data_IF_769802065605
#
_entry.id   IF_769802065605
#
_cell.length_a   1.000
_cell.length_b   1.000
_cell.length_c   1.000
_cell.angle_alpha   90.00
_cell.angle_beta   90.00
_cell.angle_gamma   90.00
#
_symmetry.space_group_name_H-M   'P 1'
#
loop_
_entity.id
_entity.type
_entity.pdbx_description
1 polymer ?
#
# COMPACT_ATOMS: atom_id res chain seq x y z
N UNK A 1 -18.03 -22.37 -9.33
CA UNK A 1 -17.41 -21.30 -9.33
C UNK A 1 -17.45 -19.81 -10.25
N UNK A 2 -17.43 -18.36 -9.93
CA UNK A 2 -17.15 -17.45 -10.75
C UNK A 2 -16.82 -17.12 -12.11
N UNK A 3 -16.86 -16.90 -13.04
CA UNK A 3 -16.12 -16.82 -14.42
C UNK A 3 -15.24 -16.47 -13.41
N UNK A 4 -13.55 -16.01 -14.38
CA UNK A 4 -12.59 -15.18 -14.35
C UNK A 4 -12.96 -13.61 -15.12
N UNK A 5 -12.01 -12.82 -14.50
CA UNK A 5 -12.47 -11.52 -14.37
C UNK A 5 -13.89 -10.91 -14.04
N UNK A 6 -14.99 -11.80 -13.32
CA UNK A 6 -16.16 -11.27 -12.27
C UNK A 6 -15.01 -10.20 -11.12
N UNK A 7 -15.94 -9.16 -11.03
CA UNK A 7 -15.91 -8.07 -10.23
C UNK A 7 -16.92 -9.20 -8.40
N UNK A 8 -15.14 -9.05 -7.43
CA UNK A 8 -15.66 -9.65 -6.30
C UNK A 8 -15.30 -8.72 -5.27
N UNK A 9 -15.18 -7.19 -5.46
CA UNK A 9 -14.66 -6.32 -4.42
C UNK A 9 -15.50 -5.97 -3.38
N UNK A 10 -17.14 -5.75 -3.15
CA UNK A 10 -17.69 -6.40 -1.69
C UNK A 10 -17.92 -7.56 -1.32
N UNK A 11 -17.69 -8.40 -2.00
CA UNK A 11 -17.48 -9.79 -1.25
C UNK A 11 -15.94 -10.16 -0.92
N UNK A 12 -15.45 -9.25 -1.11
CA UNK A 12 -13.44 -9.38 -0.98
C UNK A 12 -13.37 -8.22 0.80
N UNK A 13 -14.32 -7.24 0.36
CA UNK A 13 -14.60 -6.24 1.76
C UNK A 13 -15.17 -7.15 2.83
N UNK A 14 -16.10 -7.78 2.82
CA UNK A 14 -17.13 -8.65 3.49
C UNK A 14 -16.09 -9.48 4.25
N UNK A 15 -15.02 -10.71 3.33
CA UNK A 15 -14.38 -12.12 3.72
C UNK A 15 -13.52 -11.05 4.78
N UNK A 16 -12.69 -10.05 4.40
CA UNK A 16 -12.11 -9.28 5.16
C UNK A 16 -12.22 -8.77 6.61
N UNK A 17 -13.46 -8.21 6.47
CA UNK A 17 -14.14 -7.52 7.82
C UNK A 17 -14.54 -9.42 8.79
N UNK A 18 -14.64 -10.32 7.98
CA UNK A 18 -15.29 -11.77 8.67
C UNK A 18 -14.22 -12.09 9.34
N UNK A 19 -12.61 -12.16 8.68
CA UNK A 19 -11.90 -12.57 8.91
C UNK A 19 -10.76 -11.79 10.08
N UNK A 20 -11.69 -10.43 10.44
CA UNK A 20 -11.80 -9.98 11.71
C UNK A 20 -10.67 -8.22 11.10
N UNK A 21 -9.94 -8.27 10.41
CA UNK A 21 -9.45 -6.54 9.75
C UNK A 21 -10.85 -5.39 10.31
N UNK A 22 -10.01 -4.51 11.60
CA UNK A 22 -11.18 -3.80 11.46
C UNK A 22 -11.69 -2.64 10.15
N UNK A 23 -10.68 -2.29 9.51
CA UNK A 23 -10.82 -1.45 8.21
C UNK A 23 -9.96 -1.80 7.04
N UNK A 24 -10.97 -1.47 5.86
CA UNK A 24 -10.17 -2.11 4.78
C UNK A 24 -10.67 -1.25 3.49
N UNK A 25 -9.45 -0.74 2.98
CA UNK A 25 -9.28 0.70 2.15
C UNK A 25 -9.03 -0.15 0.50
N UNK A 26 -9.20 0.68 -0.09
CA UNK A 26 -8.80 0.63 -1.66
C UNK A 26 -7.63 0.98 -1.56
N UNK A 27 -6.40 0.33 -2.61
CA UNK A 27 -5.26 0.80 -3.14
C UNK A 27 -5.92 1.81 -4.03
N UNK A 28 -6.67 1.92 -4.50
CA UNK A 28 -6.69 3.00 -5.93
C UNK A 28 -6.38 4.52 -5.52
N UNK A 29 -6.33 4.90 -4.21
CA UNK A 29 -6.51 6.05 -3.28
C UNK A 29 -5.18 6.31 -3.02
N UNK A 30 -4.52 5.39 -2.72
CA UNK A 30 -2.50 5.23 -2.86
C UNK A 30 -2.21 5.33 -3.95
N UNK A 31 -2.69 4.76 -5.24
CA UNK A 31 -2.24 4.88 -6.59
C UNK A 31 -2.64 6.21 -7.07
N UNK A 32 -3.48 7.32 -7.03
CA UNK A 32 -4.42 8.29 -7.26
C UNK A 32 -2.80 9.56 -6.90
N UNK A 33 -2.70 9.35 -5.20
CA UNK A 33 -1.41 10.12 -4.26
C UNK A 33 -0.05 9.57 -4.75
N UNK A 34 0.14 8.65 -5.41
CA UNK A 34 1.18 8.06 -6.31
C UNK A 34 1.50 8.86 -7.29
N UNK A 35 0.39 9.11 -8.43
CA UNK A 35 -0.02 9.84 -9.61
C UNK A 35 0.47 11.63 -9.60
N UNK A 36 -0.59 11.84 -7.96
CA UNK A 36 0.15 13.14 -7.83
C UNK A 36 1.41 13.35 -7.42
N UNK A 37 2.26 13.00 -7.15
CA UNK A 37 3.57 12.83 -6.43
C UNK A 37 4.22 13.16 -8.08
N UNK A 38 4.57 11.81 -8.26
CA UNK A 38 5.02 11.90 -9.52
C UNK A 38 4.75 12.80 -10.54
N UNK A 39 3.80 12.90 -10.66
CA UNK A 39 3.20 14.63 -11.62
C UNK A 39 3.79 15.70 -11.55
N UNK A 40 3.81 15.61 -10.15
CA UNK A 40 4.19 16.97 -9.52
C UNK A 40 5.89 17.07 -9.13
N UNK A 41 6.73 15.88 -9.65
CA UNK A 41 7.89 15.42 -9.26
C UNK A 41 8.58 15.56 -11.27
N UNK A 42 7.74 15.42 -12.46
CA UNK A 42 7.74 15.23 -13.67
C UNK A 42 7.42 17.10 -14.04
N UNK A 43 6.91 17.82 -13.32
CA UNK A 43 6.45 18.99 -13.71
C UNK A 43 7.86 19.88 -13.39
N UNK A 44 8.31 19.65 -12.35
CA UNK A 44 9.34 20.52 -11.57
C UNK A 44 11.10 19.70 -12.74
N UNK A 45 11.15 18.61 -12.10
CA UNK A 45 12.14 17.96 -13.32
C UNK A 45 12.32 18.81 -14.56
N UNK A 46 11.28 19.13 -15.16
CA UNK A 46 11.03 19.36 -16.53
C UNK A 46 11.31 21.05 -16.81
N UNK A 47 10.70 21.32 -15.83
CA UNK A 47 10.25 23.16 -15.54
C UNK A 47 12.23 23.44 -15.37
N UNK A 48 12.77 22.96 -14.45
CA UNK A 48 14.14 23.12 -14.08
C UNK A 48 15.42 22.56 -15.33
N UNK A 49 14.89 21.62 -16.10
CA UNK A 49 15.35 21.57 -17.21
C UNK A 49 15.25 22.54 -18.33
N UNK A 50 13.95 22.63 -18.93
CA UNK A 50 14.21 23.72 -19.50
C UNK A 50 14.42 25.58 -19.04
N UNK A 51 14.64 25.32 -17.77
CA UNK A 51 15.66 26.47 -17.18
C UNK A 51 17.31 26.48 -17.45
N UNK A 52 17.40 25.30 -17.96
CA UNK A 52 18.83 25.58 -18.44
C UNK A 52 19.39 24.20 -17.25
N UNK A 53 18.89 23.93 -15.71
CA UNK A 53 19.92 23.11 -15.13
C UNK A 53 20.14 21.91 -15.28
N UNK A 54 21.44 21.79 -15.77
CA UNK A 54 22.28 20.07 -16.15
C UNK A 54 22.37 19.39 -15.40
N UNK A 55 22.12 19.75 -14.02
CA UNK A 55 22.04 18.57 -12.69
C UNK A 55 20.49 17.93 -13.01
N UNK A 56 19.57 18.06 -13.91
CA UNK A 56 18.15 17.12 -14.04
C UNK A 56 18.54 16.33 -15.13
N UNK A 57 18.37 15.29 -14.13
CA UNK A 57 18.51 13.94 -15.84
C UNK A 57 16.99 14.12 -16.36
N UNK A 58 16.94 13.37 -17.35
CA UNK A 58 15.87 13.11 -17.92
C UNK A 58 15.99 11.31 -18.81
N UNK A 59 14.92 10.61 -19.47
CA UNK A 59 13.50 10.93 -18.56
C UNK A 59 13.69 10.27 -17.37
N UNK A 60 12.27 10.45 -16.71
CA UNK A 60 11.98 9.91 -15.53
C UNK A 60 11.06 8.67 -15.55
N UNK A 61 11.50 7.81 -14.45
CA UNK A 61 11.36 6.46 -14.55
C UNK A 61 10.19 6.15 -13.24
N UNK A 62 9.43 5.63 -12.83
CA UNK A 62 8.16 5.24 -12.45
C UNK A 62 9.16 4.26 -11.32
N UNK A 63 9.11 4.69 -10.28
CA UNK A 63 9.51 3.19 -9.40
C UNK A 63 8.69 2.47 -8.51
N UNK A 64 7.41 2.66 -9.04
CA UNK A 64 6.06 1.78 -7.89
C UNK A 64 6.35 -0.47 -8.33
N UNK A 65 7.43 -0.73 -9.02
CA UNK A 65 7.71 -1.87 -8.78
C UNK A 65 8.86 -2.17 -8.15
N UNK A 66 9.02 -2.90 -7.23
CA UNK A 66 9.98 -3.19 -6.43
C UNK A 66 11.10 -4.06 -7.24
N UNK A 67 10.07 -5.21 -7.64
CA UNK A 67 11.63 -5.70 -8.52
C UNK A 67 12.00 -5.22 -9.91
N UNK A 68 11.81 -4.47 -10.53
CA UNK A 68 12.01 -3.64 -11.33
C UNK A 68 12.98 -2.76 -10.34
N UNK A 69 12.89 -1.83 -9.63
CA UNK A 69 13.70 -1.07 -8.74
C UNK A 69 14.70 -1.98 -7.92
N UNK A 70 14.91 -2.96 -7.49
CA UNK A 70 15.89 -4.20 -7.16
C UNK A 70 16.69 -4.08 -8.31
N UNK A 71 15.97 -4.40 -9.57
CA UNK A 71 16.57 -4.69 -10.73
C UNK A 71 18.29 -3.41 -11.32
N UNK A 72 17.12 -2.21 -11.10
CA UNK A 72 17.71 -0.68 -11.36
C UNK A 72 19.12 -0.24 -10.51
N UNK A 73 18.96 -1.08 -9.29
CA UNK A 73 19.99 -0.74 -8.52
C UNK A 73 21.01 -1.45 -8.45
N UNK A 74 21.23 -2.41 -9.09
CA UNK A 74 22.10 -3.55 -9.26
C UNK A 74 23.05 -3.31 -10.31
N UNK A 75 21.54 -2.89 -11.34
CA UNK A 75 22.49 -3.00 -12.39
C UNK A 75 22.68 -1.56 -13.53
N UNK A 76 22.45 -0.85 -12.73
CA UNK A 76 22.41 0.98 -13.12
C UNK A 76 22.63 1.94 -11.84
N UNK A 77 23.90 1.42 -10.78
CA UNK A 77 24.00 2.04 -9.71
C UNK A 77 24.56 3.67 -10.03
N UNK A 78 24.92 4.01 -11.21
CA UNK A 78 24.92 5.36 -11.21
C UNK A 78 24.23 6.07 -12.01
N UNK A 79 22.97 5.76 -11.92
CA UNK A 79 21.65 6.17 -12.76
C UNK A 79 21.01 6.51 -11.47
N UNK A 80 20.80 6.44 -10.23
CA UNK A 80 19.52 6.22 -9.22
C UNK A 80 19.09 7.29 -8.98
N UNK A 81 19.55 8.78 -9.89
CA UNK A 81 18.82 9.78 -10.09
C UNK A 81 17.71 10.09 -10.91
N UNK A 82 17.50 8.97 -12.07
CA UNK A 82 16.66 8.84 -13.00
C UNK A 82 15.11 8.45 -12.67
N UNK A 83 15.29 7.53 -12.03
CA UNK A 83 13.67 6.85 -11.27
C UNK A 83 13.28 8.00 -10.22
N UNK A 84 11.90 7.96 -10.61
CA UNK A 84 11.20 8.90 -9.53
C UNK A 84 11.64 8.71 -7.99
N UNK A 85 11.27 9.69 -7.18
CA UNK A 85 12.01 9.13 -5.71
C UNK A 85 10.34 9.05 -4.73
N UNK A 86 9.26 9.26 -5.87
CA UNK A 86 7.49 8.66 -5.00
C UNK A 86 7.53 7.31 -4.92
N UNK A 87 7.04 6.85 -3.52
CA UNK A 87 6.69 5.69 -3.29
C UNK A 87 5.55 4.89 -4.05
N UNK A 88 5.93 3.47 -3.89
CA UNK A 88 5.06 2.96 -4.22
C UNK A 88 3.60 3.11 -3.59
N UNK A 89 1.96 2.85 -4.11
CA UNK A 89 0.66 3.23 -4.14
C UNK A 89 0.83 1.89 -2.47
N UNK A 90 1.41 0.75 -2.73
CA UNK A 90 1.46 0.38 -1.27
C UNK A 90 2.50 1.06 0.10
N UNK A 91 3.29 1.37 -0.27
CA UNK A 91 4.37 2.50 0.90
C UNK A 91 3.40 3.60 0.97
N UNK A 92 3.14 4.69 0.01
CA UNK A 92 2.01 5.46 0.24
C UNK A 92 0.88 5.52 1.14
N UNK A 93 -0.11 4.28 0.92
CA UNK A 93 -1.04 4.06 1.67
C UNK A 93 -0.06 3.26 3.33
N UNK A 94 0.41 2.86 3.48
CA UNK A 94 1.13 2.24 5.09
C UNK A 94 1.66 3.52 5.41
N UNK A 95 2.02 4.71 4.67
CA UNK A 95 2.88 5.67 5.14
C UNK A 95 1.65 6.69 6.01
N UNK A 96 0.55 6.93 5.17
CA UNK A 96 -0.28 7.58 5.11
C UNK A 96 -1.57 7.17 6.52
N UNK A 97 -1.34 5.85 6.19
CA UNK A 97 -2.30 5.00 7.18
C UNK A 97 -1.41 5.20 8.78
N UNK A 98 -0.31 5.10 8.76
CA UNK A 98 0.37 5.14 9.89
C UNK A 98 1.14 6.45 10.49
N UNK A 99 0.61 7.27 9.77
CA UNK A 99 0.59 9.10 10.36
C UNK A 99 -0.59 9.69 10.31
N UNK A 100 -0.72 10.24 9.22
CA UNK A 100 -2.32 11.17 9.05
C UNK A 100 -3.06 10.20 9.54
N UNK A 101 -3.88 9.30 9.10
CA UNK A 101 -5.05 8.62 9.35
C UNK A 101 -5.07 7.67 11.14
N UNK A 102 -3.78 7.78 11.53
CA UNK A 102 -3.46 7.18 12.87
C UNK A 102 -3.86 7.79 13.49
N UNK A 103 -3.23 9.22 13.18
CA UNK A 103 -3.02 10.45 14.13
C UNK A 103 -4.64 10.85 14.75
N UNK A 104 -5.34 11.32 12.90
CA UNK A 104 -6.92 11.59 13.05
C UNK A 104 -8.02 10.65 13.82
N UNK A 105 -7.19 9.12 14.24
CA UNK A 105 -8.16 8.18 14.53
C UNK A 105 -7.79 8.47 16.24
N UNK A 106 -6.41 8.73 16.77
CA UNK A 106 -6.25 8.84 17.75
C UNK A 106 -5.35 7.47 18.19
N UNK A 107 -4.94 6.61 17.37
CA UNK A 107 -4.18 5.43 17.30
C UNK A 107 -2.47 5.85 17.45
N UNK A 108 -2.14 5.32 18.16
CA UNK A 108 -0.52 5.31 18.18
C UNK A 108 0.22 4.49 16.95
N UNK A 109 0.88 5.02 16.27
CA UNK A 109 1.31 4.50 15.16
C UNK A 109 1.98 2.63 15.35
N UNK A 110 2.20 2.58 16.79
CA UNK A 110 3.16 1.39 16.80
C UNK A 110 1.85 0.11 17.25
N UNK A 111 0.37 0.39 17.33
CA UNK A 111 -0.81 0.14 17.53
C UNK A 111 -1.24 -0.27 16.26
N UNK A 112 -1.07 0.06 15.09
CA UNK A 112 -1.73 -0.32 13.84
C UNK A 112 -0.62 -1.23 12.80
N UNK A 113 -1.13 -1.94 12.91
CA UNK A 113 -0.80 -3.17 11.99
C UNK A 113 -1.64 -2.98 10.93
N UNK A 114 -0.65 -2.20 9.34
CA UNK A 114 -1.36 -2.58 7.71
C UNK A 114 -1.09 -3.61 7.30
N UNK A 115 -1.96 -4.21 6.13
CA UNK A 115 -2.19 -5.66 5.76
C UNK A 115 -1.68 -5.07 4.58
N UNK A 116 -1.08 -5.57 3.47
CA UNK A 116 -1.34 -5.36 2.38
C UNK A 116 -1.76 -6.44 1.08
N UNK A 117 -2.70 -6.57 0.32
CA UNK A 117 -3.35 -7.37 -0.11
C UNK A 117 -2.56 -7.54 -1.58
N UNK A 118 -1.48 -7.85 -2.28
CA UNK A 118 -0.97 -7.97 -3.22
C UNK A 118 -0.71 -8.98 -4.29
N UNK A 119 -1.03 -8.79 -5.86
CA UNK A 119 -1.20 -9.94 -6.52
C UNK A 119 0.36 -10.01 -6.66
N UNK A 120 1.25 -8.98 -6.37
CA UNK A 120 3.07 -9.23 -6.93
C UNK A 120 3.64 -9.61 -5.65
N UNK A 121 4.32 -10.98 -5.63
CA UNK A 121 5.03 -11.24 -4.56
C UNK A 121 6.28 -10.36 -4.20
N UNK A 122 6.97 -9.64 -5.30
CA UNK A 122 8.06 -8.59 -5.07
C UNK A 122 7.91 -7.39 -4.06
N UNK A 123 6.19 -7.42 -3.91
CA UNK A 123 5.55 -6.69 -2.70
C UNK A 123 5.62 -6.65 -1.28
N UNK A 124 6.30 -8.48 -0.77
CA UNK A 124 6.36 -8.57 0.28
C UNK A 124 8.06 -8.34 0.50
N UNK A 125 9.13 -8.20 -0.71
CA UNK A 125 10.62 -7.64 -0.38
C UNK A 125 10.37 -6.38 -0.17
N UNK A 126 9.55 -5.87 -1.03
CA UNK A 126 9.34 -4.05 -0.60
C UNK A 126 9.44 -3.76 0.40
N UNK A 127 8.16 -4.35 1.49
CA UNK A 127 7.65 -4.18 2.94
C UNK A 127 9.07 -4.43 4.13
N UNK A 128 10.03 -5.06 3.74
CA UNK A 128 10.99 -5.17 4.26
C UNK A 128 12.43 -4.58 4.22
N UNK A 129 11.86 -3.27 3.00
CA UNK A 129 12.86 -2.67 3.00
C UNK A 129 13.49 -1.55 4.41
N UNK A 130 14.38 -1.19 4.85
CA UNK A 130 15.05 -0.11 5.63
C UNK A 130 14.09 0.98 5.71
N UNK A 131 14.22 1.89 4.15
CA UNK A 131 13.70 3.21 3.96
C UNK A 131 12.53 3.52 4.48
N UNK A 132 11.81 2.04 4.58
CA UNK A 132 10.31 2.27 4.49
C UNK A 132 9.72 2.04 6.38
N UNK A 133 11.06 2.11 7.20
CA UNK A 133 10.49 2.11 8.66
C UNK A 133 11.02 3.42 8.98
N UNK A 134 10.24 3.66 10.02
CA UNK A 134 10.52 4.74 11.53
C UNK A 134 10.49 4.47 12.36
N UNK A 135 12.20 4.71 12.71
CA UNK A 135 12.00 3.75 14.39
C UNK A 135 12.08 2.50 14.16
N UNK A 136 11.98 1.67 13.63
CA UNK A 136 12.37 0.33 13.02
C UNK A 136 10.65 -0.30 13.12
N UNK A 137 9.69 0.59 13.04
CA UNK A 137 8.25 0.35 13.01
C UNK A 137 7.77 0.30 11.00
N UNK A 138 7.80 -0.62 10.72
CA UNK A 138 7.43 -0.67 8.59
C UNK A 138 5.77 0.09 8.59
N UNK A 139 5.77 0.80 7.38
CA UNK A 139 4.51 2.00 6.87
C UNK A 139 3.74 0.61 6.41
N UNK A 140 4.03 -0.72 6.41
CA UNK A 140 3.53 -1.81 5.89
C UNK A 140 4.04 -2.95 6.64
N UNK A 141 2.97 -3.58 7.54
CA UNK A 141 4.08 -4.80 8.10
C UNK A 141 4.34 -5.83 7.53
N UNK A 142 2.66 -6.45 6.85
CA UNK A 142 2.74 -7.53 5.80
C UNK A 142 2.32 -7.25 4.40
N UNK A 143 2.66 -7.78 3.73
CA UNK A 143 2.35 -8.21 2.73
C UNK A 143 1.74 -9.71 2.24
N UNK A 144 0.74 -9.77 1.87
CA UNK A 144 0.30 -11.28 1.37
C UNK A 144 -0.41 -11.05 0.12
N UNK A 145 0.06 -12.16 -0.83
CA UNK A 145 -0.66 -12.83 -2.26
C UNK A 145 -2.00 -12.59 -2.23
N UNK A 146 -3.03 -12.26 -3.27
CA UNK A 146 -4.04 -12.41 -3.70
C UNK A 146 -4.71 -14.26 -3.31
N UNK A 147 -3.54 -14.92 -3.51
CA UNK A 147 -3.97 -16.91 -3.36
C UNK A 147 -3.33 -17.20 -2.31
N UNK A 148 -2.46 -16.39 -1.07
CA UNK A 148 -2.32 -16.72 0.66
C UNK A 148 -3.61 -16.10 1.21
N UNK A 149 -4.45 -15.12 0.64
CA UNK A 149 -5.44 -14.39 1.19
C UNK A 149 -6.88 -15.44 0.43
N UNK A 150 -7.21 -16.15 -0.55
CA UNK A 150 -7.91 -17.08 -1.04
C UNK A 150 -7.37 -18.64 0.00
N UNK A 151 -6.02 -18.94 0.93
CA UNK A 151 -6.12 -19.82 1.54
C UNK A 151 -6.56 -19.52 2.63
N UNK A 152 -6.55 -18.17 3.16
CA UNK A 152 -6.34 -17.92 4.68
C UNK A 152 -8.75 -17.78 4.63
N UNK A 153 -9.32 -17.13 3.60
CA UNK A 153 -10.55 -17.30 3.65
C UNK A 153 -11.10 -18.91 3.55
N UNK A 154 -10.66 -19.55 3.03
CA UNK A 154 -10.90 -21.12 2.82
C UNK A 154 -10.35 -21.83 4.05
N UNK A 155 -9.65 -21.64 4.86
CA UNK A 155 -9.16 -22.35 5.99
C UNK A 155 -10.45 -21.71 7.24
N UNK A 156 -10.36 -20.48 6.97
CA UNK A 156 -11.34 -20.14 8.21
C UNK A 156 -13.14 -20.29 7.65
N UNK A 157 -13.35 -20.13 6.64
CA UNK A 157 -14.41 -21.00 6.33
C UNK A 157 -14.77 -22.63 6.75
N UNK A 158 -13.90 -23.11 6.57
CA UNK A 158 -13.49 -25.04 6.49
C UNK A 158 -13.37 -25.08 8.43
N UNK A 159 -13.12 -24.37 9.20
CA UNK A 159 -13.14 -24.29 10.56
C UNK A 159 -14.31 -24.25 10.69
N UNK A 160 -14.75 -25.06 11.42
CA UNK A 160 -15.69 -24.84 12.70
C UNK A 160 -15.38 -24.61 13.80
N UNK A 161 -14.37 -24.86 14.10
CA UNK A 161 -13.63 -23.97 15.47
C UNK A 161 -13.17 -22.91 15.15
N UNK A 162 -13.04 -22.11 14.43
CA UNK A 162 -12.39 -21.20 14.21
C UNK A 162 -13.71 -20.14 14.21
N UNK A 163 -14.97 -20.72 14.69
CA UNK A 163 -16.18 -19.73 15.80
C UNK A 163 -15.26 -19.84 17.32
N UNK A 164 -14.03 -19.35 17.37
CA UNK A 164 -13.42 -18.97 18.21
C UNK A 164 -13.57 -17.36 18.02
N UNK A 165 -14.90 -17.16 18.85
CA UNK A 165 -15.24 -15.99 19.00
C UNK A 165 -14.37 -14.67 19.50
N UNK A 166 -13.18 -14.43 18.50
CA UNK A 166 -12.94 -13.17 18.32
C UNK A 166 -14.09 -12.24 17.85
N UNK A 167 -15.23 -11.91 19.47
CA UNK A 167 -15.83 -10.43 19.66
C UNK A 167 -15.37 -9.35 19.94
N UNK A 168 -14.58 -8.86 19.37
CA UNK A 168 -13.60 -7.78 19.16
C UNK A 168 -15.23 -7.00 19.71
N UNK A 169 -15.63 -6.75 21.09
CA UNK A 169 -16.03 -6.22 22.00
C UNK A 169 -16.02 -4.56 21.66
N UNK A 170 -16.86 -3.88 21.40
CA UNK A 170 -17.01 -2.53 20.58
C UNK A 170 -15.79 -2.07 19.17
N UNK A 171 -16.49 -2.85 17.92
CA UNK A 171 -16.45 -1.95 16.94
C UNK A 171 -16.50 -0.44 16.75
N UNK A 172 -16.37 0.54 16.75
CA UNK A 172 -16.89 2.06 16.27
C UNK A 172 -17.13 1.49 15.11
N UNK A 173 -18.20 2.81 14.65
CA UNK A 173 -19.10 2.61 13.09
C UNK A 173 -17.84 2.77 12.20
N UNK A 174 -17.93 2.02 11.00
CA UNK A 174 -16.81 1.93 10.09
C UNK A 174 -17.24 3.06 9.15
N UNK A 175 -15.82 4.12 9.20
CA UNK A 175 -15.71 5.33 8.11
C UNK A 175 -15.31 4.65 7.10
N UNK A 176 -15.79 4.56 5.65
CA UNK A 176 -14.83 4.10 4.22
C UNK A 176 -14.58 5.54 3.89
N UNK A 177 -13.47 5.65 3.58
CA UNK A 177 -12.92 7.14 2.84
C UNK A 177 -13.89 7.64 1.75
N UNK A 178 -14.55 7.24 1.43
CA UNK A 178 -15.85 8.00 0.91
C UNK A 178 -16.79 8.96 1.53
N UNK A 179 -16.46 8.73 2.74
CA UNK A 179 -17.51 9.34 3.86
C UNK A 179 -16.64 10.23 4.19
N UNK A 180 -15.89 10.89 4.37
CA UNK A 180 -14.63 11.85 4.88
C UNK A 180 -15.24 13.16 3.96
N UNK A 181 -15.87 13.99 5.08
CA UNK A 181 -16.48 15.17 4.14
C UNK A 181 -15.12 16.07 3.48
N UNK A 182 -15.70 16.29 2.23
CA UNK A 182 -14.42 17.66 1.36
C UNK A 182 -14.78 18.53 2.44
N UNK A 183 -13.16 19.14 3.10
CA UNK A 183 -12.46 20.06 3.59
C UNK A 183 -11.61 20.33 2.42
#
# INVERSE_FOLDING_TARGET
>A
GLPPGTLVTGKMVYALRELGFDYVFDTDFAADLTIMEEGSEILNRLTRYLDGDKSVRLPILTSCCPAWVNFFEHHFPDMLDIPSTARSPQQMFGSIAKTYWAEKMGIPREKLVVVSIMPCLAKKYECDREEFKVNGNPDVDYSISTRELATLISAFICCPTANLTIRWANRPEQVLFSELPAE
#
